data_IF_142189525734
#
_entry.id   IF_142189525734
#
_cell.length_a   1.000
_cell.length_b   1.000
_cell.length_c   1.000
_cell.angle_alpha   90.00
_cell.angle_beta   90.00
_cell.angle_gamma   90.00
#
_symmetry.space_group_name_H-M   'P 1'
#
loop_
_entity.id
_entity.type
_entity.pdbx_description
1 polymer ?
#
# COMPACT_ATOMS: atom_id res chain seq x y z
N UNK A 1 10.46 9.68 6.26
CA UNK A 1 11.74 8.56 6.90
C UNK A 1 11.13 7.44 6.69
N UNK A 2 12.25 6.71 6.56
CA UNK A 2 12.42 5.27 7.22
C UNK A 2 11.29 4.49 7.95
N UNK A 3 11.41 5.57 9.33
CA UNK A 3 10.67 5.12 10.58
C UNK A 3 9.38 5.50 10.05
N UNK A 4 8.91 6.65 9.38
CA UNK A 4 7.20 7.02 8.98
C UNK A 4 6.74 5.34 8.89
N UNK A 5 7.46 5.05 7.17
CA UNK A 5 7.21 4.13 7.04
C UNK A 5 6.49 2.69 8.01
N UNK A 6 7.77 2.47 8.80
CA UNK A 6 7.47 1.81 9.74
C UNK A 6 6.35 2.11 10.81
N UNK A 7 6.11 3.18 11.02
CA UNK A 7 4.86 3.56 11.93
C UNK A 7 3.52 2.70 10.88
N UNK A 8 3.31 2.63 9.85
CA UNK A 8 1.92 2.05 8.97
C UNK A 8 2.03 0.41 9.42
N UNK A 9 3.01 -0.18 9.52
CA UNK A 9 3.52 -1.71 9.98
C UNK A 9 3.82 -2.04 8.60
N UNK A 10 4.46 -1.43 7.46
CA UNK A 10 4.96 -1.55 6.59
C UNK A 10 6.71 -2.25 6.41
N UNK A 11 7.02 -3.43 7.04
CA UNK A 11 8.31 -3.70 7.19
C UNK A 11 9.12 -4.15 5.67
N UNK A 12 8.54 -3.76 4.68
CA UNK A 12 9.29 -3.82 3.21
C UNK A 12 8.67 -2.83 2.58
N UNK A 13 9.27 -2.14 1.67
CA UNK A 13 8.74 -1.35 0.61
C UNK A 13 8.98 -2.01 -1.15
N UNK A 14 8.20 -1.60 -1.44
CA UNK A 14 7.43 -0.33 -2.11
C UNK A 14 6.14 -0.95 -1.06
N UNK A 15 5.22 0.16 -0.78
CA UNK A 15 3.95 -0.10 -0.16
C UNK A 15 2.97 1.08 -0.59
N UNK A 16 1.51 0.76 -0.52
CA UNK A 16 0.36 1.65 -0.69
C UNK A 16 -0.36 1.80 0.19
N UNK A 17 -1.21 3.18 0.42
CA UNK A 17 -1.59 3.37 1.62
C UNK A 17 -2.71 4.06 1.29
N UNK A 18 -4.59 4.05 1.54
CA UNK A 18 -5.47 4.38 1.05
C UNK A 18 -6.34 4.59 2.36
N UNK A 19 -6.69 5.97 2.36
CA UNK A 19 -7.45 6.34 3.19
C UNK A 19 -6.96 5.74 5.03
N UNK A 20 -5.40 5.95 5.18
CA UNK A 20 -5.02 5.47 6.65
C UNK A 20 -4.99 3.92 6.14
N UNK A 21 -5.09 2.92 5.55
CA UNK A 21 -5.15 1.71 5.31
C UNK A 21 -3.86 1.57 4.53
N UNK A 22 -3.15 0.13 5.11
CA UNK A 22 -2.25 -0.22 4.35
C UNK A 22 -3.32 -1.79 2.98
N UNK A 23 -3.32 -1.21 1.90
CA UNK A 23 -3.74 -1.93 0.81
C UNK A 23 -2.52 -2.91 0.22
N UNK A 24 -1.23 -2.51 -0.41
CA UNK A 24 -0.40 -3.08 -0.44
C UNK A 24 1.20 -2.97 -0.06
N UNK A 25 1.98 -4.01 0.32
CA UNK A 25 3.01 -3.74 0.61
C UNK A 25 4.32 -4.62 0.49
N UNK A 26 5.68 -4.62 0.08
CA UNK A 26 6.19 -5.52 -0.49
C UNK A 26 6.10 -5.60 -1.76
N UNK A 27 5.42 -4.85 -2.70
CA UNK A 27 5.26 -5.25 -4.16
C UNK A 27 4.69 -4.32 -4.85
N UNK A 28 5.34 -4.02 -6.49
CA UNK A 28 4.17 -3.38 -7.09
C UNK A 28 3.06 -3.99 -7.67
N UNK A 29 1.76 -3.04 -7.27
CA UNK A 29 0.29 -4.05 -7.78
C UNK A 29 0.93 -3.74 -9.69
N UNK A 30 -0.47 -4.61 -10.40
CA UNK A 30 -0.98 -3.88 -11.79
C UNK A 30 -1.63 -2.70 -11.73
N UNK A 31 -2.14 -1.89 -13.34
CA UNK A 31 -2.86 -1.42 -13.60
C UNK A 31 -4.50 -1.42 -12.92
N UNK A 32 -4.48 -3.31 -13.21
CA UNK A 32 -5.77 -3.98 -12.85
C UNK A 32 -6.19 -4.11 -11.88
N UNK A 33 -4.91 -4.84 -11.03
CA UNK A 33 -5.19 -4.58 -9.66
C UNK A 33 -5.13 -3.59 -8.56
N UNK A 34 -4.69 -2.74 -9.71
CA UNK A 34 -4.80 -1.50 -8.38
C UNK A 34 -6.31 -0.87 -8.82
N UNK A 35 -7.08 -0.70 -10.11
CA UNK A 35 -8.44 -0.51 -10.38
C UNK A 35 -9.43 -1.38 -9.73
N UNK A 36 -9.13 -2.94 -9.00
CA UNK A 36 -10.04 -3.57 -8.43
C UNK A 36 -9.79 -3.33 -6.90
N UNK A 37 -8.65 -3.14 -6.43
CA UNK A 37 -8.29 -2.46 -5.09
C UNK A 37 -9.16 -0.55 -5.66
N UNK A 38 -9.31 -0.23 -5.82
CA UNK A 38 -10.29 1.12 -5.17
C UNK A 38 -11.50 1.49 -5.88
N UNK A 39 -11.86 0.21 -6.91
CA UNK A 39 -13.16 0.42 -6.83
C UNK A 39 -14.40 -0.48 -6.02
N UNK A 40 -13.82 -1.13 -5.04
CA UNK A 40 -14.74 -1.91 -3.95
C UNK A 40 -14.92 -0.79 -2.31
N UNK A 41 -14.31 0.51 -2.63
CA UNK A 41 -14.33 1.51 -1.79
C UNK A 41 -15.57 2.38 -1.60
#
# INVERSE_FOLDING_TARGET
DPGEIASWGVMSTPALVVDDGVVVSGRVPSADELSDLLSDR
#
